data_IF_306886509170
#
_entry.id   IF_306886509170
#
_cell.length_a   1.000
_cell.length_b   1.000
_cell.length_c   1.000
_cell.angle_alpha   90.00
_cell.angle_beta   90.00
_cell.angle_gamma   90.00
#
_symmetry.space_group_name_H-M   'P 1'
#
loop_
_entity.id
_entity.type
_entity.pdbx_description
1 polymer ?
#
# COMPACT_ATOMS: atom_id res chain seq x y z
N UNK A 1 10.35 -3.40 34.94
CA UNK A 1 9.43 -2.83 33.35
C UNK A 1 8.54 -2.36 33.85
N UNK A 2 8.56 -0.77 33.63
CA UNK A 2 7.78 0.22 33.96
C UNK A 2 6.46 -0.17 32.89
N UNK A 3 4.81 0.27 33.52
CA UNK A 3 3.95 -0.25 32.55
C UNK A 3 4.06 0.61 31.27
N UNK A 4 4.56 1.27 30.80
CA UNK A 4 4.43 2.09 29.31
C UNK A 4 4.81 1.61 28.69
N UNK A 5 5.74 -0.09 28.97
CA UNK A 5 6.70 -0.18 27.54
C UNK A 5 5.68 -1.76 27.05
N UNK A 6 4.84 -1.89 27.37
CA UNK A 6 4.04 -2.97 27.11
C UNK A 6 3.28 -3.06 26.14
N UNK A 7 3.40 -3.55 25.20
CA UNK A 7 3.01 -3.54 23.27
C UNK A 7 1.69 -3.77 23.49
N UNK A 8 1.11 -2.92 22.87
CA UNK A 8 -0.75 -2.72 22.23
C UNK A 8 -1.16 -3.77 22.55
N UNK A 9 -1.03 -4.91 22.00
CA UNK A 9 -1.97 -6.41 21.98
C UNK A 9 -1.35 -6.63 23.37
N UNK A 10 -0.35 -7.21 23.89
CA UNK A 10 0.00 -7.38 25.49
C UNK A 10 -1.13 -6.37 26.23
N UNK A 11 -1.87 -5.57 26.31
CA UNK A 11 -2.24 -4.37 26.94
C UNK A 11 -4.22 -5.12 26.47
N UNK A 12 -3.69 -5.37 25.34
CA UNK A 12 -5.30 -5.80 24.85
C UNK A 12 -5.90 -7.20 25.40
N UNK A 13 -4.83 -8.02 25.50
CA UNK A 13 -4.87 -9.46 26.16
C UNK A 13 -5.27 -9.33 27.50
N UNK A 14 -4.28 -8.43 27.99
CA UNK A 14 -4.76 -8.64 29.65
C UNK A 14 -6.28 -7.92 30.08
N UNK A 15 -6.65 -6.82 29.11
CA UNK A 15 -7.76 -6.28 29.47
C UNK A 15 -8.90 -7.46 29.16
N UNK A 16 -8.87 -7.83 28.02
CA UNK A 16 -9.61 -9.67 27.47
C UNK A 16 -9.62 -10.13 28.88
N UNK A 17 -8.33 -10.61 28.81
CA UNK A 17 -8.80 -11.86 30.18
C UNK A 17 -9.70 -11.23 31.37
N UNK A 18 -9.06 -10.32 31.47
CA UNK A 18 -9.67 -9.29 33.29
C UNK A 18 -11.63 -9.24 32.66
N UNK A 19 -12.11 -8.92 32.13
CA UNK A 19 -13.21 -8.69 31.50
C UNK A 19 -13.87 -9.69 30.89
N UNK A 20 -13.30 -10.89 30.69
CA UNK A 20 -14.00 -12.25 29.60
C UNK A 20 -14.86 -13.06 31.23
N UNK A 21 -14.59 -12.81 32.29
CA UNK A 21 -15.58 -13.56 33.41
C UNK A 21 -16.89 -12.49 33.67
N UNK A 22 -16.40 -11.36 33.14
CA UNK A 22 -17.57 -10.43 33.91
C UNK A 22 -18.68 -10.67 32.71
N UNK A 23 -17.80 -10.32 31.42
CA UNK A 23 -18.80 -10.21 30.55
C UNK A 23 -19.75 -11.80 30.25
N UNK A 24 -19.42 -12.74 31.07
CA UNK A 24 -20.08 -14.21 31.34
C UNK A 24 -21.09 -14.22 32.33
N UNK A 25 -21.21 -13.37 33.40
CA UNK A 25 -21.62 -13.08 34.36
C UNK A 25 -22.65 -12.13 34.19
N UNK A 26 -22.44 -11.23 33.10
CA UNK A 26 -23.85 -10.33 33.21
C UNK A 26 -24.16 -9.98 31.75
N UNK A 27 -25.74 -11.14 31.60
CA UNK A 27 -26.50 -11.08 30.33
C UNK A 27 -26.40 -9.67 29.18
N UNK A 28 -26.93 -9.09 30.17
CA UNK A 28 -26.89 -7.64 29.48
C UNK A 28 -25.74 -6.57 28.75
N UNK A 29 -24.63 -6.63 29.48
CA UNK A 29 -23.49 -6.56 29.40
C UNK A 29 -23.07 -7.38 27.82
N UNK A 30 -23.31 -8.62 27.96
CA UNK A 30 -22.81 -9.58 26.81
C UNK A 30 -24.13 -9.26 25.38
N UNK A 31 -25.10 -8.60 25.50
CA UNK A 31 -25.57 -8.27 24.01
C UNK A 31 -25.17 -6.70 23.89
N UNK A 32 -24.65 -6.19 24.88
CA UNK A 32 -24.01 -4.63 24.44
C UNK A 32 -22.96 -4.79 23.75
N UNK A 33 -21.79 -5.64 24.25
CA UNK A 33 -20.54 -6.15 23.89
C UNK A 33 -20.72 -6.59 22.01
N UNK A 34 -21.97 -7.58 22.17
CA UNK A 34 -22.39 -8.65 20.66
C UNK A 34 -22.85 -7.00 19.51
N UNK A 35 -23.51 -6.46 20.13
CA UNK A 35 -23.74 -5.19 19.41
C UNK A 35 -22.70 -4.00 18.63
N UNK A 36 -22.20 -3.93 19.56
CA UNK A 36 -20.84 -3.37 19.36
C UNK A 36 -20.04 -3.54 18.47
N UNK A 37 -19.46 -5.11 18.84
CA UNK A 37 -18.73 -5.80 17.69
C UNK A 37 -19.17 -5.79 16.87
N UNK A 38 -20.88 -6.05 16.35
CA UNK A 38 -21.41 -6.12 15.02
C UNK A 38 -21.20 -4.79 14.15
N UNK A 39 -21.33 -3.39 15.13
CA UNK A 39 -21.67 -2.27 14.69
C UNK A 39 -20.03 -2.10 13.93
N UNK A 40 -19.20 -2.32 15.02
CA UNK A 40 -17.96 -2.23 14.52
C UNK A 40 -17.39 -3.15 13.45
N UNK A 41 -17.97 -4.41 13.33
CA UNK A 41 -17.63 -4.77 12.03
C UNK A 41 -18.32 -3.95 10.37
N UNK A 42 -19.55 -4.01 10.84
CA UNK A 42 -20.90 -3.08 9.59
C UNK A 42 -19.66 -1.99 9.05
N UNK A 43 -19.07 -0.75 10.33
CA UNK A 43 -18.73 -0.05 9.61
C UNK A 43 -17.09 -0.20 9.35
N UNK A 44 -16.33 -1.06 9.79
CA UNK A 44 -15.32 -1.14 9.07
C UNK A 44 -15.52 -1.70 7.72
N UNK A 45 -16.34 -2.89 7.48
CA UNK A 45 -16.27 -3.03 6.21
C UNK A 45 -16.93 -1.96 5.16
N UNK A 46 -18.01 -1.05 5.69
CA UNK A 46 -18.17 -0.36 4.94
C UNK A 46 -17.00 1.09 4.50
N UNK A 47 -16.35 0.80 5.44
CA UNK A 47 -15.00 1.81 4.98
C UNK A 47 -14.09 1.05 3.98
N UNK A 48 -14.33 0.17 4.26
CA UNK A 48 -13.32 -0.91 3.38
C UNK A 48 -13.56 -1.01 1.88
N UNK A 49 -14.96 -1.31 1.90
CA UNK A 49 -16.24 -1.06 0.77
C UNK A 49 -15.73 -0.21 0.13
N UNK A 50 -15.86 1.50 0.76
CA UNK A 50 -15.93 2.70 0.16
C UNK A 50 -14.13 3.04 -0.23
N UNK A 51 -13.23 2.55 0.62
CA UNK A 51 -11.57 2.66 -0.05
C UNK A 51 -11.72 1.89 -1.79
N UNK A 52 -12.57 0.77 -1.33
CA UNK A 52 -11.94 -0.46 -2.66
C UNK A 52 -12.66 0.46 -3.73
N UNK A 53 -13.70 0.70 -3.63
CA UNK A 53 -14.34 1.08 -4.85
C UNK A 53 -13.79 2.55 -5.13
N UNK A 54 -13.43 3.63 -4.78
CA UNK A 54 -13.26 4.56 -4.59
C UNK A 54 -11.30 4.71 -5.02
N UNK A 55 -10.63 3.56 -4.53
CA UNK A 55 -9.65 3.48 -5.17
C UNK A 55 -9.33 2.52 -6.46
N UNK A 56 -10.29 1.50 -7.01
CA UNK A 56 -10.75 1.33 -8.31
C UNK A 56 -10.74 2.36 -9.41
N UNK A 57 -12.03 3.02 -8.88
CA UNK A 57 -12.11 4.07 -10.07
C UNK A 57 -11.08 5.52 -10.24
N UNK A 58 -10.46 5.60 -9.08
CA UNK A 58 -9.31 6.51 -9.22
C UNK A 58 -8.01 5.81 -10.09
N UNK A 59 -7.93 3.93 -9.83
CA UNK A 59 -7.02 3.81 -10.81
C UNK A 59 -7.54 3.15 -12.14
N UNK A 60 -9.19 2.89 -12.36
CA UNK A 60 -9.54 2.77 -13.28
C UNK A 60 -10.16 3.40 -14.78
N UNK A 61 -10.45 4.46 -14.00
CA UNK A 61 -10.74 6.14 -14.73
C UNK A 61 -9.80 6.99 -15.48
N UNK A 62 -8.67 6.52 -15.54
CA UNK A 62 -7.62 7.21 -16.18
C UNK A 62 -7.23 6.32 -17.16
N UNK A 63 -6.91 6.92 -18.51
CA UNK A 63 -6.97 6.02 -19.82
C UNK A 63 -5.50 5.66 -19.36
N UNK A 64 -4.63 5.48 -18.85
CA UNK A 64 -3.88 5.13 -18.16
C UNK A 64 -3.45 4.44 -16.89
N UNK A 65 -3.31 3.18 -16.23
CA UNK A 65 -2.89 2.53 -15.33
C UNK A 65 -2.16 3.49 -14.63
N UNK A 66 -2.89 4.13 -12.89
CA UNK A 66 -2.23 4.91 -11.98
C UNK A 66 -0.57 4.01 -11.79
N UNK A 67 0.00 4.75 -11.43
CA UNK A 67 1.55 4.49 -10.78
C UNK A 67 1.08 3.56 -9.64
N UNK A 68 0.13 3.98 -8.71
CA UNK A 68 -0.44 3.09 -7.77
C UNK A 68 -1.87 2.51 -8.30
N UNK A 69 -2.26 1.01 -7.83
CA UNK A 69 -3.19 0.58 -7.57
C UNK A 69 -4.10 0.91 -5.71
N UNK A 70 -4.94 2.07 -6.01
CA UNK A 70 -4.85 2.29 -4.49
C UNK A 70 -5.93 0.90 -3.63
N UNK A 71 -6.49 0.59 -4.60
CA UNK A 71 -7.42 -0.49 -4.35
C UNK A 71 -6.62 -1.65 -3.76
N UNK A 72 -5.89 -1.88 -4.11
CA UNK A 72 -5.04 -3.12 -3.65
C UNK A 72 -4.29 -2.64 -2.82
N UNK A 73 -3.41 -1.49 -2.63
CA UNK A 73 -2.46 -1.36 -1.55
C UNK A 73 -3.84 -1.09 -0.09
N UNK A 74 -4.60 -0.21 -0.50
CA UNK A 74 -5.91 -0.43 0.97
C UNK A 74 -6.31 -1.95 1.34
N UNK A 75 -6.99 -2.98 0.37
CA UNK A 75 -7.14 -3.83 0.75
C UNK A 75 -6.22 -4.94 1.78
N UNK A 76 -4.74 -4.61 0.92
CA UNK A 76 -3.42 -5.33 1.52
C UNK A 76 -3.18 -4.68 3.22
N UNK A 77 -3.22 -3.60 2.98
CA UNK A 77 -2.94 -3.06 4.37
C UNK A 77 -4.00 -3.39 5.34
N UNK A 78 -5.52 -3.22 4.93
CA UNK A 78 -6.54 -3.25 6.06
C UNK A 78 -6.17 -4.91 6.02
N UNK A 79 -6.40 -5.56 5.23
CA UNK A 79 -6.23 -7.15 6.06
C UNK A 79 -4.91 -7.12 6.81
N UNK A 80 -4.17 -7.00 6.83
CA UNK A 80 -2.75 -6.57 7.49
C UNK A 80 -2.84 -6.21 8.86
N UNK A 81 -3.76 -5.37 9.14
CA UNK A 81 -4.18 -4.58 9.94
C UNK A 81 -5.59 -5.26 11.09
N UNK A 82 -6.35 -6.05 10.31
CA UNK A 82 -7.94 -5.86 10.89
C UNK A 82 -8.40 -7.13 11.04
N UNK A 83 -7.61 -8.51 9.96
CA UNK A 83 -8.48 -9.44 9.95
C UNK A 83 -8.70 -9.89 8.79
N UNK A 84 -9.45 -11.11 8.77
CA UNK A 84 -10.13 -11.52 7.52
C UNK A 84 -11.72 -11.53 7.76
N UNK A 85 -11.65 -10.53 8.91
CA UNK A 85 -13.14 -9.77 8.88
C UNK A 85 -13.48 -8.42 8.27
N UNK A 86 -12.43 -8.22 7.44
CA UNK A 86 -12.51 -6.96 6.42
C UNK A 86 -12.73 -7.51 5.07
N UNK A 87 -12.59 -8.90 4.38
CA UNK A 87 -12.62 -9.57 3.11
C UNK A 87 -13.97 -9.36 2.52
N UNK A 88 -14.86 -9.04 3.08
CA UNK A 88 -16.27 -8.52 2.55
C UNK A 88 -16.47 -7.07 2.39
N UNK A 89 -15.74 -6.44 2.72
CA UNK A 89 -15.73 -4.78 2.13
C UNK A 89 -14.93 -4.97 1.41
N UNK A 90 -13.84 -5.60 1.34
CA UNK A 90 -12.87 -5.73 -0.38
C UNK A 90 -13.72 -6.15 -1.19
N UNK A 91 -14.38 -7.49 -0.93
CA UNK A 91 -14.88 -8.20 -2.16
C UNK A 91 -16.66 -7.45 -2.72
N UNK A 92 -16.87 -6.69 -2.09
CA UNK A 92 -18.52 -6.03 -2.36
C UNK A 92 -17.60 -5.19 -3.03
N UNK A 93 -16.68 -4.29 -2.37
CA UNK A 93 -15.91 -2.82 -2.97
C UNK A 93 -15.52 -2.79 -4.44
N UNK A 94 -14.80 -4.19 -4.42
CA UNK A 94 -14.58 -4.65 -6.07
C UNK A 94 -15.36 -4.73 -6.76
N UNK A 95 -16.25 -5.77 -6.89
CA UNK A 95 -17.46 -6.01 -7.05
C UNK A 95 -18.72 -5.03 -7.92
N UNK A 96 -18.70 -4.08 -6.72
CA UNK A 96 -19.35 -3.25 -7.51
C UNK A 96 -18.38 -2.10 -8.10
N UNK A 97 -17.73 -1.80 -7.87
CA UNK A 97 -16.61 -1.15 -8.51
C UNK A 97 -16.70 -1.36 -10.43
N UNK A 98 -16.40 -2.88 -10.55
CA UNK A 98 -16.34 -3.56 -11.68
C UNK A 98 -18.13 -3.27 -12.53
N UNK A 99 -19.10 -3.59 -11.68
CA UNK A 99 -20.18 -3.69 -11.87
C UNK A 99 -20.79 -2.32 -12.86
N UNK A 100 -20.17 -1.39 -11.92
CA UNK A 100 -21.01 -0.17 -11.70
C UNK A 100 -19.64 0.43 -13.70
N UNK A 101 -18.65 -0.17 -13.74
CA UNK A 101 -17.93 0.14 -15.01
C UNK A 101 -18.40 -0.69 -16.27
N UNK A 102 -19.56 -1.06 -16.00
CA UNK A 102 -20.37 -1.93 -17.54
C UNK A 102 -19.51 -3.48 -17.33
N UNK A 103 -18.54 -3.35 -16.73
CA UNK A 103 -18.23 -4.94 -16.76
C UNK A 103 -19.01 -6.23 -16.85
N UNK A 104 -18.82 -7.22 -17.38
CA UNK A 104 -20.17 -8.43 -17.50
C UNK A 104 -19.71 -8.98 -15.74
N UNK A 105 -20.83 -9.55 -15.69
CA UNK A 105 -20.78 -10.45 -14.46
C UNK A 105 -20.08 -10.86 -13.92
N UNK A 106 -19.46 -11.96 -14.95
CA UNK A 106 -18.20 -12.97 -14.49
C UNK A 106 -17.31 -12.51 -14.39
N UNK A 107 -17.00 -11.02 -15.32
CA UNK A 107 -15.78 -10.01 -14.70
C UNK A 107 -15.64 -9.73 -13.73
N UNK A 108 -16.59 -9.20 -13.12
CA UNK A 108 -16.61 -8.14 -11.26
C UNK A 108 -16.27 -9.57 -11.00
N UNK A 109 -17.43 -11.01 -10.57
CA UNK A 109 -16.96 -11.54 -9.60
C UNK A 109 -15.53 -12.06 -9.86
N UNK A 110 -14.87 -12.04 -11.15
CA UNK A 110 -13.62 -12.72 -11.19
C UNK A 110 -12.88 -11.95 -10.32
N UNK A 111 -13.05 -10.49 -10.80
CA UNK A 111 -11.85 -9.52 -10.42
C UNK A 111 -11.71 -9.32 -8.55
N UNK A 112 -12.98 -9.13 -8.50
CA UNK A 112 -13.40 -9.08 -6.80
C UNK A 112 -12.92 -9.95 -6.03
N UNK A 113 -12.61 -11.68 -6.61
CA UNK A 113 -12.61 -12.65 -5.91
C UNK A 113 -10.91 -12.79 -6.18
N UNK A 114 -9.80 -12.06 -7.38
CA UNK A 114 -8.71 -12.32 -7.59
C UNK A 114 -8.32 -11.18 -6.80
N UNK A 115 -8.30 -10.14 -6.51
CA UNK A 115 -8.46 -9.07 -5.11
C UNK A 115 -8.56 -9.39 -3.76
N UNK A 116 -9.70 -9.84 -3.76
CA UNK A 116 -9.64 -10.64 -2.41
C UNK A 116 -8.84 -11.71 -1.80
N UNK A 117 -8.33 -12.71 -2.65
CA UNK A 117 -7.83 -13.64 -2.58
C UNK A 117 -6.28 -13.13 -2.64
N UNK A 118 -5.84 -12.55 -3.09
CA UNK A 118 -4.67 -11.62 -3.48
C UNK A 118 -4.10 -11.20 -2.02
N UNK A 119 -5.20 -10.21 -1.06
CA UNK A 119 -4.79 -9.99 0.26
C UNK A 119 -4.87 -11.00 1.38
N UNK A 120 -5.67 -12.02 0.96
CA UNK A 120 -5.68 -13.54 1.92
C UNK A 120 -4.29 -13.95 1.57
N UNK A 121 -4.24 -14.27 0.38
CA UNK A 121 -2.33 -14.86 0.26
C UNK A 121 -1.38 -14.46 1.04
N UNK A 122 -1.32 -12.83 0.50
CA UNK A 122 -0.02 -11.87 1.20
C UNK A 122 -0.22 -12.24 2.67
N UNK A 123 -1.60 -12.12 3.26
CA UNK A 123 -1.61 -12.46 4.50
C UNK A 123 -1.04 -13.78 5.52
N UNK A 124 -1.57 -14.75 4.77
CA UNK A 124 -1.09 -16.28 4.92
C UNK A 124 0.34 -16.46 5.19
N UNK A 125 0.96 -16.05 4.20
CA UNK A 125 2.61 -15.91 3.61
C UNK A 125 2.69 -15.07 4.90
N UNK A 126 2.66 -13.52 5.23
CA UNK A 126 2.89 -13.10 6.90
C UNK A 126 3.11 -13.89 7.76
N UNK A 127 1.87 -14.33 7.88
CA UNK A 127 1.78 -15.18 9.37
C UNK A 127 2.51 -16.40 9.30
N UNK A 128 2.61 -17.01 8.15
CA UNK A 128 3.54 -18.34 8.45
C UNK A 128 5.23 -17.99 7.80
N UNK A 129 5.36 -17.33 7.39
CA UNK A 129 6.63 -17.09 7.06
C UNK A 129 7.97 -15.96 7.24
N UNK A 130 6.57 -14.92 7.70
CA UNK A 130 7.39 -12.98 8.38
C UNK A 130 6.42 -13.12 9.74
N UNK A 131 6.85 -12.08 10.34
CA UNK A 131 6.55 -12.13 11.62
C UNK A 131 5.42 -11.23 11.55
N UNK A 132 4.10 -11.53 12.23
CA UNK A 132 2.66 -10.95 12.29
C UNK A 132 2.74 -9.52 12.25
N UNK A 133 3.84 -8.77 12.94
CA UNK A 133 3.89 -7.74 13.35
C UNK A 133 4.83 -6.79 12.80
N UNK A 134 6.11 -7.50 11.91
CA UNK A 134 7.30 -6.98 11.83
C UNK A 134 7.61 -7.22 10.22
N UNK A 135 7.04 -6.54 9.39
CA UNK A 135 7.85 -6.58 7.96
C UNK A 135 8.85 -6.18 7.72
N UNK A 136 9.45 -5.54 8.67
CA UNK A 136 10.67 -4.14 8.40
C UNK A 136 11.26 -4.97 9.80
N UNK A 137 11.51 -6.01 10.10
CA UNK A 137 12.47 -6.11 11.30
C UNK A 137 13.70 -6.13 10.65
N UNK A 138 13.74 -7.78 9.38
CA UNK A 138 15.30 -7.82 9.30
C UNK A 138 15.45 -8.00 7.34
N UNK A 139 16.11 -7.53 7.02
CA UNK A 139 16.08 -7.19 5.73
C UNK A 139 16.04 -8.76 4.70
N UNK A 140 16.39 -10.00 5.07
CA UNK A 140 16.51 -11.16 4.48
C UNK A 140 14.70 -11.27 4.54
N UNK A 141 14.17 -10.99 5.53
CA UNK A 141 12.34 -11.17 5.70
C UNK A 141 11.63 -10.13 4.65
N UNK A 142 12.35 -8.96 4.61
CA UNK A 142 11.57 -7.86 3.82
C UNK A 142 11.98 -8.40 2.31
N UNK A 143 13.53 -8.96 2.01
CA UNK A 143 13.38 -9.37 0.40
C UNK A 143 12.63 -10.69 -0.01
N UNK A 144 12.21 -11.32 1.06
CA UNK A 144 11.26 -12.51 1.29
C UNK A 144 10.06 -12.17 1.13
N UNK A 145 9.60 -11.00 1.17
CA UNK A 145 8.28 -10.21 1.37
C UNK A 145 7.98 -9.76 -0.14
N UNK A 146 9.16 -9.16 -0.17
CA UNK A 146 9.00 -8.51 -2.00
C UNK A 146 9.15 -9.46 -3.02
N UNK A 147 9.88 -10.27 -2.74
CA UNK A 147 10.13 -11.47 -3.62
C UNK A 147 8.66 -12.58 -4.01
N UNK A 148 7.95 -12.52 -2.82
CA UNK A 148 6.82 -13.25 -2.90
C UNK A 148 5.96 -12.19 -3.10
N UNK A 149 5.61 -11.25 -2.99
CA UNK A 149 4.78 -10.11 -3.38
C UNK A 149 4.65 -9.65 -5.02
N UNK A 150 6.29 -10.05 -5.73
CA UNK A 150 6.37 -9.67 -7.06
C UNK A 150 5.65 -10.73 -7.53
N UNK A 151 5.51 -12.24 -7.12
CA UNK A 151 5.34 -13.12 -7.74
C UNK A 151 3.75 -13.30 -7.71
N UNK A 152 3.43 -12.92 -6.40
CA UNK A 152 1.96 -13.18 -6.65
C UNK A 152 0.98 -11.83 -7.11
N UNK A 153 1.78 -10.75 -7.20
CA UNK A 153 1.07 -9.95 -7.97
C UNK A 153 0.99 -10.05 -9.80
N UNK A 154 2.54 -10.97 -10.27
CA UNK A 154 2.69 -10.96 -11.24
C UNK A 154 1.51 -12.28 -11.87
N UNK A 155 1.17 -13.21 -11.41
CA UNK A 155 -0.55 -14.37 -10.81
C UNK A 155 -1.46 -13.68 -10.95
N UNK A 156 -1.92 -12.44 -9.99
CA UNK A 156 -2.72 -11.78 -10.04
C UNK A 156 -3.38 -11.00 -11.08
N UNK A 157 -2.18 -10.48 -11.80
CA UNK A 157 -2.43 -9.60 -13.20
C UNK A 157 -2.70 -10.59 -14.47
N UNK A 158 -2.40 -11.20 -14.48
CA UNK A 158 -2.88 -12.59 -15.46
C UNK A 158 -4.04 -12.87 -14.98
N UNK A 159 -4.25 -13.15 -13.72
CA UNK A 159 -5.83 -13.79 -13.96
C UNK A 159 -7.13 -12.71 -13.82
N UNK A 160 -6.60 -11.29 -13.32
CA UNK A 160 -7.14 -9.80 -14.12
C UNK A 160 -7.52 -9.50 -15.39
N UNK A 161 -6.23 -9.97 -16.31
CA UNK A 161 -6.33 -9.84 -18.06
C UNK A 161 -7.10 -10.77 -18.62
N UNK A 162 -7.01 -12.72 -17.72
CA UNK A 162 -8.16 -13.27 -18.12
C UNK A 162 -9.35 -12.90 -18.19
N UNK A 163 -10.05 -12.26 -16.64
CA UNK A 163 -11.20 -11.60 -16.96
C UNK A 163 -11.43 -10.63 -17.18
N UNK A 164 -11.02 -9.62 -18.39
CA UNK A 164 -10.74 -8.74 -19.04
C UNK A 164 -10.98 -8.77 -20.11
N UNK A 165 -10.29 -10.24 -20.80
CA UNK A 165 -10.47 -10.39 -21.73
C UNK A 165 -11.85 -10.87 -22.58
N UNK A 166 -12.52 -11.82 -21.51
CA UNK A 166 -13.78 -12.36 -21.23
C UNK A 166 -15.02 -11.09 -21.55
N UNK A 167 -14.29 -9.56 -21.06
CA UNK A 167 -15.55 -9.09 -20.98
C UNK A 167 -14.79 -8.02 -22.71
N UNK A 168 -13.96 -7.83 -22.89
CA UNK A 168 -13.69 -7.29 -24.30
C UNK A 168 -12.67 -8.10 -25.03
N UNK A 169 -13.41 -8.94 -25.67
CA UNK A 169 -12.71 -10.25 -26.48
C UNK A 169 -11.82 -10.03 -27.54
N UNK A 170 -12.21 -8.65 -28.43
CA UNK A 170 -11.30 -8.37 -29.38
C UNK A 170 -10.32 -7.27 -29.11
N UNK A 171 -10.35 -7.20 -27.91
CA UNK A 171 -9.04 -6.03 -27.49
C UNK A 171 -7.87 -6.83 -26.83
N UNK A 172 -6.87 -6.35 -27.91
CA UNK A 172 -5.54 -7.19 -27.43
C UNK A 172 -4.76 -6.63 -26.60
N UNK A 173 -4.00 -7.37 -25.08
CA UNK A 173 -3.48 -6.21 -24.21
C UNK A 173 -1.77 -6.42 -24.44
N UNK A 174 -1.59 -5.09 -24.93
CA UNK A 174 -0.09 -5.27 -25.12
C UNK A 174 0.85 -5.49 -23.47
N UNK A 175 2.20 -6.06 -24.18
CA UNK A 175 2.78 -6.28 -22.95
C UNK A 175 3.44 -5.12 -22.39
N UNK A 176 3.42 -4.23 -22.44
CA UNK A 176 3.54 -2.95 -22.48
C UNK A 176 2.34 -2.60 -20.66
N UNK A 177 1.13 -2.67 -21.37
CA UNK A 177 -0.06 -2.95 -20.28
C UNK A 177 -0.10 -4.04 -19.27
N UNK A 178 0.34 -5.12 -19.92
CA UNK A 178 0.89 -5.52 -18.58
C UNK A 178 1.78 -5.17 -17.76
N UNK A 179 2.65 -5.47 -17.77
CA UNK A 179 3.86 -4.57 -16.85
C UNK A 179 3.24 -3.44 -16.46
N UNK A 180 2.59 -2.84 -16.92
CA UNK A 180 1.79 -1.17 -16.22
C UNK A 180 0.84 -2.00 -15.25
N UNK A 181 0.42 -2.80 -15.16
CA UNK A 181 -0.63 -3.28 -14.33
C UNK A 181 0.10 -4.24 -13.05
N UNK A 182 0.70 -5.20 -13.83
CA UNK A 182 1.45 -5.71 -12.87
C UNK A 182 2.38 -4.56 -11.39
N UNK A 183 3.15 -3.75 -12.20
CA UNK A 183 3.95 -2.73 -11.41
C UNK A 183 2.88 -1.73 -10.62
N UNK A 184 2.28 -1.50 -11.12
CA UNK A 184 0.62 -0.63 -10.32
C UNK A 184 0.42 -1.49 -9.09
N UNK A 185 -0.01 -2.50 -9.45
CA UNK A 185 -0.16 -3.31 -8.11
C UNK A 185 1.13 -3.94 -7.15
N UNK A 186 2.03 -4.45 -7.36
CA UNK A 186 2.86 -4.12 -7.20
C UNK A 186 3.94 -3.02 -6.00
N UNK A 187 3.73 -2.16 -6.34
CA UNK A 187 3.60 -0.66 -5.85
C UNK A 187 2.96 -0.25 -5.16
N UNK A 188 1.33 -0.95 -5.21
CA UNK A 188 0.61 -0.50 -4.22
C UNK A 188 0.88 -1.03 -2.73
N UNK A 189 1.21 -2.00 -3.26
CA UNK A 189 1.69 -3.60 -1.94
C UNK A 189 2.51 -2.28 -1.29
N UNK A 190 3.86 -2.50 -1.94
CA UNK A 190 5.16 -2.49 -1.57
C UNK A 190 4.91 -0.61 -1.07
N UNK A 191 4.36 0.47 -0.96
CA UNK A 191 4.53 1.06 -0.65
C UNK A 191 3.37 1.42 -0.18
N UNK A 192 1.99 1.73 -0.20
CA UNK A 192 0.27 2.54 -0.18
C UNK A 192 0.34 1.24 1.17
N UNK A 193 0.61 -0.23 0.99
CA UNK A 193 -0.01 -1.02 1.83
C UNK A 193 0.84 -0.93 3.16
N UNK A 194 2.46 -0.95 2.71
CA UNK A 194 3.49 -0.88 4.02
C UNK A 194 3.42 0.03 4.60
N UNK A 195 3.35 1.53 3.81
CA UNK A 195 2.91 2.59 4.98
C UNK A 195 1.73 3.24 5.73
N UNK A 196 0.64 2.21 5.38
CA UNK A 196 -0.35 2.22 6.74
C UNK A 196 -0.04 1.33 6.98
N UNK A 197 0.65 0.27 6.88
CA UNK A 197 0.84 -0.72 8.29
C UNK A 197 1.73 -0.28 9.42
N UNK A 198 2.85 0.78 8.56
CA UNK A 198 3.81 1.35 10.01
C UNK A 198 3.20 2.43 10.27
N UNK A 199 2.38 2.96 9.96
CA UNK A 199 1.47 4.11 10.52
C UNK A 199 1.08 3.44 11.77
N UNK A 200 0.15 2.76 11.56
CA UNK A 200 -0.88 1.53 12.41
C UNK A 200 0.43 1.08 13.50
N UNK A 201 1.39 0.41 13.31
CA UNK A 201 2.16 0.03 14.38
C UNK A 201 2.61 0.59 15.41
N UNK A 202 3.03 2.18 14.83
CA UNK A 202 4.12 2.80 15.51
C UNK A 202 3.19 4.31 16.46
N UNK A 203 1.93 3.98 16.29
CA UNK A 203 0.96 4.82 16.98
C UNK A 203 1.10 4.99 18.51
N UNK A 204 2.50 4.63 19.48
CA UNK A 204 2.76 4.92 20.37
C UNK A 204 4.72 5.29 20.38
N UNK A 205 4.12 6.96 19.66
CA UNK A 205 4.55 7.90 20.59
C UNK A 205 4.67 9.55 18.75
N UNK A 206 4.33 10.36 19.29
CA UNK A 206 4.71 10.96 18.73
C UNK A 206 5.88 11.49 18.15
N UNK A 207 6.45 11.62 17.11
CA UNK A 207 6.70 12.35 16.21
C UNK A 207 6.16 13.34 16.03
N UNK A 208 5.64 14.10 16.89
CA UNK A 208 4.83 15.05 16.98
C UNK A 208 5.81 15.70 15.86
N UNK A 209 5.05 17.15 15.02
CA UNK A 209 5.72 17.23 13.54
C UNK A 209 6.67 18.52 14.28
N UNK A 210 6.68 18.90 15.69
CA UNK A 210 7.48 19.90 16.65
C UNK A 210 8.79 18.94 16.49
N UNK A 211 9.30 17.62 16.56
CA UNK A 211 10.22 16.93 16.17
C UNK A 211 10.79 17.08 15.08
N UNK A 212 10.24 17.22 14.10
CA UNK A 212 10.73 17.09 12.96
C UNK A 212 12.33 18.40 12.81
N UNK A 213 13.51 18.08 12.50
CA UNK A 213 14.33 18.83 12.32
C UNK A 213 14.05 19.56 11.15
N UNK A 214 14.54 21.11 11.02
CA UNK A 214 14.67 22.06 9.88
C UNK A 214 14.92 20.91 8.94
N UNK A 215 16.40 20.03 9.51
CA UNK A 215 16.77 18.95 8.53
C UNK A 215 16.27 18.18 7.75
N UNK A 216 15.37 17.30 8.32
CA UNK A 216 14.21 16.61 8.46
C UNK A 216 12.91 17.41 7.32
N UNK A 217 12.98 18.44 7.62
CA UNK A 217 11.53 19.03 6.95
C UNK A 217 12.45 19.42 5.64
N UNK A 218 13.40 19.67 5.37
CA UNK A 218 14.24 20.32 4.17
C UNK A 218 14.59 19.04 3.40
N UNK A 219 14.32 18.01 3.65
CA UNK A 219 14.77 16.66 2.82
C UNK A 219 13.41 16.46 2.18
N UNK A 220 12.42 16.42 2.56
CA UNK A 220 10.98 15.69 2.11
C UNK A 220 10.50 17.14 1.73
N UNK A 221 10.46 18.57 1.86
CA UNK A 221 10.37 19.65 1.24
C UNK A 221 10.97 19.61 -0.57
N UNK A 222 12.54 19.29 -0.03
CA UNK A 222 13.47 18.43 -1.53
C UNK A 222 13.19 17.57 -2.25
N UNK A 223 12.62 16.47 -1.93
CA UNK A 223 11.92 15.44 -2.43
C UNK A 223 10.41 15.89 -3.32
N UNK A 224 9.56 16.41 -2.41
CA UNK A 224 8.52 17.04 -3.06
C UNK A 224 8.43 18.07 -4.14
N UNK A 225 9.80 18.93 -3.99
CA UNK A 225 9.74 19.99 -5.15
C UNK A 225 10.29 19.30 -5.90
N UNK A 226 11.45 17.77 -6.23
CA UNK A 226 11.88 17.08 -7.46
C UNK A 226 10.75 16.18 -8.07
N UNK A 227 10.10 15.95 -7.26
CA UNK A 227 8.55 14.97 -7.11
C UNK A 227 7.89 15.96 -8.46
N UNK A 228 7.48 17.01 -8.06
CA UNK A 228 6.76 17.96 -8.51
C UNK A 228 7.12 18.53 -10.18
N UNK A 229 8.82 18.64 -10.07
CA UNK A 229 9.65 19.36 -11.38
C UNK A 229 9.64 18.27 -12.20
N UNK A 230 9.83 17.38 -11.36
CA UNK A 230 9.61 15.85 -12.49
C UNK A 230 8.63 15.62 -13.31
N UNK A 231 7.70 15.93 -12.78
CA UNK A 231 5.84 16.31 -13.50
C UNK A 231 5.80 17.03 -14.19
N UNK A 232 6.30 17.97 -14.18
CA UNK A 232 5.65 19.08 -15.31
C UNK A 232 7.08 19.45 -16.38
N UNK A 233 8.05 18.24 -16.61
CA UNK A 233 8.72 18.40 -17.21
C UNK A 233 8.82 17.60 -18.55
N UNK A 234 8.77 18.22 -19.99
CA UNK A 234 8.82 17.19 -21.07
C UNK A 234 10.31 16.85 -21.30
N UNK A 235 11.44 17.57 -21.19
CA UNK A 235 12.96 17.16 -21.72
C UNK A 235 12.96 15.71 -21.16
N UNK A 236 13.33 14.46 -21.78
CA UNK A 236 13.60 13.35 -21.65
C UNK A 236 14.92 12.97 -20.63
N UNK A 237 16.08 13.78 -20.82
CA UNK A 237 16.94 13.96 -20.16
C UNK A 237 17.20 14.67 -18.66
N UNK A 238 16.35 16.10 -18.74
CA UNK A 238 16.01 16.20 -17.25
C UNK A 238 14.97 15.54 -16.47
N UNK A 239 14.07 14.41 -17.16
CA UNK A 239 12.85 13.82 -16.35
C UNK A 239 13.85 12.52 -15.70
N UNK A 240 14.91 11.81 -16.83
CA UNK A 240 16.12 10.94 -16.16
C UNK A 240 16.53 11.90 -14.95
N UNK A 241 16.97 12.76 -14.79
CA UNK A 241 18.30 13.50 -13.56
C UNK A 241 17.59 13.68 -12.85
N UNK A 242 16.24 14.34 -12.64
CA UNK A 242 14.94 14.58 -11.90
C UNK A 242 14.96 13.00 -11.01
N UNK A 243 14.36 12.36 -11.67
CA UNK A 243 14.11 11.09 -11.28
C UNK A 243 15.72 10.11 -10.62
N UNK A 244 16.43 10.49 -11.03
CA UNK A 244 17.84 9.92 -10.42
C UNK A 244 18.18 10.72 -8.74
N UNK A 245 17.58 11.96 -8.61
CA UNK A 245 17.58 12.94 -7.83
C UNK A 245 16.59 12.60 -6.76
N UNK A 246 15.27 12.32 -7.47
CA UNK A 246 14.80 11.81 -6.29
C UNK A 246 15.03 10.63 -5.63
N UNK A 247 15.73 9.84 -6.33
CA UNK A 247 16.04 8.26 -5.81
C UNK A 247 16.84 8.49 -5.05
N UNK A 248 18.21 9.42 -5.15
CA UNK A 248 19.24 10.02 -4.03
C UNK A 248 18.55 10.71 -3.12
N UNK A 249 17.65 11.52 -2.99
CA UNK A 249 16.83 12.29 -1.78
C UNK A 249 16.35 11.09 -1.07
N UNK A 250 15.24 9.85 -1.47
CA UNK A 250 14.85 9.34 -1.11
C UNK A 250 15.81 8.26 -0.21
N UNK A 251 17.58 7.68 -1.10
CA UNK A 251 18.70 6.92 0.11
C UNK A 251 19.02 7.96 1.18
N UNK A 252 19.39 9.46 0.84
CA UNK A 252 19.58 9.89 2.25
C UNK A 252 18.53 9.76 3.17
N UNK A 253 17.47 9.87 3.30
CA UNK A 253 16.71 10.08 4.32
C UNK A 253 15.74 9.22 4.50
N UNK A 254 16.22 7.79 3.65
CA UNK A 254 16.38 6.34 4.57
C UNK A 254 17.51 6.24 5.21
N UNK A 255 18.86 6.52 5.13
CA UNK A 255 20.00 6.62 5.89
C UNK A 255 20.22 7.58 7.53
N UNK A 256 18.81 8.65 7.46
CA UNK A 256 19.06 9.81 8.04
C UNK A 256 17.59 8.77 8.99
N UNK A 257 16.99 8.63 8.24
CA UNK A 257 15.50 8.45 9.32
C UNK A 257 15.19 7.32 9.36
N UNK A 258 15.81 6.12 8.73
CA UNK A 258 15.66 4.60 8.83
C UNK A 258 13.99 4.52 7.83
N UNK A 259 13.51 2.88 8.20
CA UNK A 259 12.55 2.43 7.25
C UNK A 259 11.37 3.49 7.50
N UNK A 260 10.43 3.86 8.45
CA UNK A 260 9.83 4.54 8.54
C UNK A 260 9.78 5.65 7.28
N UNK A 261 10.85 6.66 8.08
CA UNK A 261 11.35 7.81 7.13
C UNK A 261 10.73 7.41 5.22
N UNK A 262 12.00 6.55 5.44
CA UNK A 262 11.94 5.98 3.47
C UNK A 262 10.09 5.69 3.36
N UNK A 263 9.65 4.97 4.20
CA UNK A 263 8.14 4.61 3.48
C UNK A 263 7.20 5.50 3.78
N UNK A 264 7.79 6.79 4.27
CA UNK A 264 7.22 8.45 4.13
C UNK A 264 7.36 9.08 3.31
N UNK A 265 8.80 9.01 2.84
CA UNK A 265 9.38 9.56 1.64
C UNK A 265 8.87 8.95 0.44
N UNK A 266 8.49 7.81 -0.04
CA UNK A 266 8.06 6.58 -1.01
C UNK A 266 6.63 6.82 -1.02
N UNK A 267 5.63 6.85 -0.09
CA UNK A 267 4.43 7.29 0.13
C UNK A 267 4.34 8.72 -0.87
N UNK A 268 5.02 9.42 -0.35
CA UNK A 268 4.70 10.89 -0.76
C UNK A 268 4.95 11.34 -2.31
N UNK A 269 6.17 10.24 -2.46
CA UNK A 269 6.34 10.65 -3.95
C UNK A 269 5.04 10.22 -4.76
N UNK A 270 4.81 8.55 -4.44
CA UNK A 270 3.92 7.94 -5.04
C UNK A 270 2.68 8.92 -5.07
N UNK A 271 2.53 8.96 -4.46
CA UNK A 271 0.95 10.20 -3.91
C UNK A 271 1.06 10.77 -5.05
N UNK A 272 2.13 11.97 -5.07
CA UNK A 272 2.21 12.84 -5.80
C UNK A 272 2.13 12.72 -7.14
N UNK A 273 2.79 11.87 -7.16
CA UNK A 273 3.09 11.56 -8.98
C UNK A 273 1.70 10.90 -9.61
N UNK A 274 1.02 10.08 -8.51
CA UNK A 274 -0.56 9.30 -9.10
C UNK A 274 -1.54 10.40 -9.23
N UNK A 275 -1.32 11.80 -8.22
CA UNK A 275 -2.26 12.63 -8.45
C UNK A 275 -1.71 13.85 -9.72
N UNK A 276 -0.69 13.66 -9.91
CA UNK A 276 -0.15 13.92 -11.40
C UNK A 276 -0.29 13.81 -12.37
N UNK A 277 -0.61 12.21 -12.45
CA UNK A 277 -1.49 11.31 -13.65
C UNK A 277 -2.89 12.11 -13.94
N UNK A 278 -3.31 12.18 -12.60
CA UNK A 278 -5.08 12.19 -12.41
C UNK A 278 -5.08 13.61 -13.15
N UNK A 279 -4.28 14.93 -12.79
CA UNK A 279 -4.28 16.01 -13.56
C UNK A 279 -3.98 16.20 -14.84
N UNK A 280 -2.94 15.05 -15.07
CA UNK A 280 -2.67 15.19 -16.67
C UNK A 280 -1.44 16.53 -16.71
N UNK A 281 -0.69 16.04 -15.57
CA UNK A 281 0.70 16.92 -15.46
C UNK A 281 1.48 17.04 -17.37
N UNK A 282 2.63 17.83 -17.40
CA UNK A 282 3.23 18.11 -18.65
C UNK A 282 3.32 17.09 -19.30
N UNK A 283 4.17 15.98 -18.00
CA UNK A 283 4.77 14.90 -18.25
C UNK A 283 4.34 13.54 -18.73
N UNK A 284 3.22 13.57 -18.34
CA UNK A 284 2.26 13.09 -18.72
C UNK A 284 0.89 13.38 -19.98
N UNK A 285 1.00 14.43 -20.44
CA UNK A 285 0.03 14.90 -21.50
C UNK A 285 1.00 14.97 -23.21
N UNK A 286 1.67 14.10 -22.77
CA UNK A 286 2.72 13.32 -24.30
C UNK A 286 1.81 12.36 -24.65
N UNK A 287 1.86 12.21 -25.88
CA UNK A 287 2.11 10.68 -26.94
C UNK A 287 2.76 9.94 -26.36
N UNK A 288 3.37 9.76 -25.19
CA UNK A 288 4.16 8.70 -24.23
C UNK A 288 4.09 8.43 -23.44
N UNK A 289 2.57 8.97 -22.22
CA UNK A 289 1.72 8.58 -20.97
C UNK A 289 2.43 7.69 -20.91
N UNK A 290 2.24 6.27 -21.71
CA UNK A 290 2.37 5.01 -21.00
C UNK A 290 3.59 4.63 -21.27
N UNK A 291 4.45 4.88 -22.14
CA UNK A 291 5.88 5.28 -21.15
C UNK A 291 6.53 5.60 -19.92
N UNK A 292 6.01 7.37 -19.79
CA UNK A 292 5.76 7.84 -19.08
C UNK A 292 5.85 7.03 -17.54
N UNK A 293 4.28 6.92 -17.66
CA UNK A 293 3.95 5.75 -16.45
C UNK A 293 4.68 4.78 -15.73
N UNK A 294 5.28 3.87 -17.01
CA UNK A 294 6.41 2.72 -16.63
C UNK A 294 7.63 3.28 -16.05
N UNK A 295 7.93 4.52 -16.63
CA UNK A 295 9.51 4.88 -16.20
C UNK A 295 9.24 5.49 -14.75
N UNK A 296 8.06 6.31 -13.94
CA UNK A 296 8.22 6.35 -13.14
C UNK A 296 7.53 5.21 -12.11
N UNK A 297 6.40 3.80 -12.60
CA UNK A 297 6.60 3.03 -12.07
C UNK A 297 7.58 2.28 -11.39
N UNK A 298 8.71 2.11 -12.05
CA UNK A 298 10.04 1.56 -11.93
C UNK A 298 10.84 2.39 -11.34
N UNK A 299 10.80 4.01 -11.07
CA UNK A 299 11.35 4.54 -10.12
C UNK A 299 10.99 4.72 -8.72
N UNK A 300 8.91 3.96 -8.57
CA UNK A 300 9.05 4.51 -7.49
C UNK A 300 9.32 2.65 -6.78
N UNK A 301 9.43 2.12 -7.40
CA UNK A 301 9.76 0.36 -7.24
C UNK A 301 11.69 0.53 -6.98
N UNK A 302 12.05 1.03 -7.03
CA UNK A 302 13.34 1.07 -6.80
C UNK A 302 14.04 1.96 -5.70
N UNK A 303 12.87 3.08 -5.47
CA UNK A 303 12.76 3.72 -4.15
C UNK A 303 12.85 3.22 -3.12
N UNK A 304 11.40 2.18 -3.20
CA UNK A 304 10.94 1.77 -1.98
C UNK A 304 12.16 0.35 -1.78
N UNK A 305 12.50 -0.57 -2.64
CA UNK A 305 13.72 -1.48 -2.81
C UNK A 305 15.23 -1.26 -1.83
N UNK A 306 15.16 -0.67 -2.84
CA UNK A 306 16.52 0.08 -2.28
C UNK A 306 16.45 1.28 -0.87
N UNK A 307 15.75 1.62 -1.21
CA UNK A 307 15.44 3.26 0.38
C UNK A 307 15.51 2.04 1.52
N UNK A 308 14.62 0.77 1.42
CA UNK A 308 14.26 0.50 2.62
C UNK A 308 15.19 -0.55 3.24
N UNK A 309 15.89 -1.42 2.38
CA UNK A 309 16.87 -2.50 2.32
C UNK A 309 18.10 -1.52 2.76
N UNK A 310 18.28 -0.03 2.72
CA UNK A 310 19.31 0.49 3.18
C UNK A 310 19.26 0.94 4.64
N UNK A 311 17.82 1.50 4.76
CA UNK A 311 17.55 2.01 5.90
C UNK A 311 17.92 0.53 7.07
N UNK A 312 17.21 -0.55 6.57
CA UNK A 312 17.44 -2.01 7.40
C UNK A 312 18.64 -2.64 7.96
N UNK A 313 19.80 -2.09 6.76
CA UNK A 313 21.02 -2.43 7.24
C UNK A 313 21.86 -2.05 7.79
N UNK A 314 21.15 -0.22 7.70
CA UNK A 314 21.87 0.90 8.56
C UNK A 314 21.24 0.55 9.82
N UNK A 315 20.29 -0.11 10.26
CA UNK A 315 19.95 -0.45 11.62
C UNK A 315 20.43 -1.14 12.19
N UNK A 316 21.08 -2.26 11.79
CA UNK A 316 21.54 -3.61 12.16
C UNK A 316 23.35 -3.10 12.87
N UNK A 317 23.52 -1.59 11.88
CA UNK A 317 25.34 -1.46 12.34
C UNK A 317 25.14 -0.57 13.67
N UNK A 318 24.16 0.18 13.48
CA UNK A 318 23.96 0.92 15.06
C UNK A 318 23.95 -0.78 16.04
N UNK A 319 23.33 -1.22 16.43
CA UNK A 319 22.57 -2.08 17.32
C UNK A 319 24.28 -3.05 17.37
N UNK A 320 25.14 -2.93 16.79
CA UNK A 320 26.44 -3.95 17.35
C UNK A 320 27.35 -2.31 17.84
N UNK A 321 27.14 -1.22 17.79
CA UNK A 321 27.78 -0.69 18.66
C UNK A 321 27.80 -0.16 19.91
#
# INVERSE_FOLDING_TARGET
MTRSNLNKWHKMTLLVNQHSQQLQSTPSLESQFKKLVLQRLLIINCFTFLLQYSGLKLSTLLPFPAPLWYATGSACALIFLRGYSILPGIWVGSFLAYTLESAIFVTAVGCATVFSLQAVLLRAFQYRFLAPTLIFYRLAMYCKFVLFTTMLTGLTTILLIFFYSLSMPNQEISYQQFLQWWLANLNAILIFSCALVTWDSHFQLPLSIKKLSIKGLSLYSLLLVISFLLTQNHAPLVTILLAIANLIVTIIISVCYGWVGTMAAVFFSGFLLSFAVFLRAPLFDTNHISMAVFLIQLLLLSEIIIGVSMALKWSTTIDEK
#
